data_IF_886924772780
#
_entry.id   IF_886924772780
#
_cell.length_a   1.000
_cell.length_b   1.000
_cell.length_c   1.000
_cell.angle_alpha   90.00
_cell.angle_beta   90.00
_cell.angle_gamma   90.00
#
_symmetry.space_group_name_H-M   'P 1'
#
loop_
_entity.id
_entity.type
_entity.pdbx_description
1 polymer ?
#
# COMPACT_ATOMS: atom_id res chain seq x y z
N UNK A 1 18.82 -20.51 4.05
CA UNK A 1 17.38 -20.19 4.40
C UNK A 1 16.88 -20.12 3.27
N UNK A 2 15.86 -21.46 2.84
CA UNK A 2 14.95 -21.30 1.90
C UNK A 2 14.45 -20.06 1.48
N UNK A 3 14.06 -20.19 0.24
CA UNK A 3 13.45 -18.34 0.18
C UNK A 3 11.76 -19.09 0.32
N UNK A 4 10.86 -18.47 0.94
CA UNK A 4 9.94 -18.84 1.70
C UNK A 4 8.89 -18.72 -0.02
N UNK A 5 9.23 -17.73 -0.16
CA UNK A 5 8.54 -17.73 -2.09
C UNK A 5 8.32 -18.79 -2.59
N UNK A 6 9.84 -19.40 -2.87
CA UNK A 6 10.00 -20.57 -3.99
C UNK A 6 9.32 -21.96 -2.96
N UNK A 7 9.26 -22.05 -1.50
CA UNK A 7 8.25 -22.89 -1.00
C UNK A 7 6.68 -22.90 -1.60
N UNK A 8 6.06 -21.26 -1.48
CA UNK A 8 4.85 -21.22 -1.29
C UNK A 8 4.81 -21.82 -3.03
N UNK A 9 5.43 -21.37 -4.00
CA UNK A 9 5.84 -21.80 -5.11
C UNK A 9 5.75 -23.36 -5.50
N UNK A 10 6.71 -24.02 -4.79
CA UNK A 10 6.33 -25.73 -4.85
C UNK A 10 4.98 -26.30 -4.24
N UNK A 11 4.71 -25.35 -3.45
CA UNK A 11 3.21 -25.87 -2.83
C UNK A 11 1.90 -25.96 -3.67
N UNK A 12 1.95 -24.68 -4.65
CA UNK A 12 0.77 -24.22 -5.23
C UNK A 12 0.82 -25.41 -6.82
N UNK A 13 2.46 -25.29 -6.85
CA UNK A 13 2.81 -26.55 -8.21
C UNK A 13 2.03 -28.34 -7.49
N UNK A 14 2.59 -28.25 -6.46
CA UNK A 14 2.02 -29.59 -5.79
C UNK A 14 0.38 -29.52 -5.74
N UNK A 15 -0.77 -28.29 -5.55
CA UNK A 15 -1.80 -28.28 -5.31
C UNK A 15 -2.46 -28.53 -6.55
N UNK A 16 -1.64 -28.42 -7.48
CA UNK A 16 -2.45 -28.22 -8.76
C UNK A 16 -2.12 -29.85 -9.60
N UNK A 17 -1.07 -30.35 -8.96
CA UNK A 17 -0.95 -31.24 -9.43
C UNK A 17 -1.76 -32.84 -8.70
N UNK A 18 -2.16 -32.43 -7.56
CA UNK A 18 -3.00 -33.16 -6.48
C UNK A 18 -4.31 -32.98 -6.72
N UNK A 19 -4.93 -31.89 -7.14
CA UNK A 19 -6.05 -31.33 -7.99
C UNK A 19 -6.39 -32.44 -8.64
N UNK A 20 -5.43 -32.63 -10.29
CA UNK A 20 -5.63 -33.34 -10.94
C UNK A 20 -5.83 -34.58 -11.51
N UNK A 21 -5.25 -35.20 -9.57
CA UNK A 21 -5.00 -36.39 -9.78
C UNK A 21 -6.42 -36.70 -8.67
N UNK A 22 -7.33 -35.98 -8.34
CA UNK A 22 -8.68 -36.54 -7.59
C UNK A 22 -9.67 -36.92 -8.67
N UNK A 23 -10.42 -37.77 -7.87
CA UNK A 23 -11.52 -38.17 -8.27
C UNK A 23 -12.37 -36.73 -8.90
N UNK A 24 -13.11 -36.81 -9.70
CA UNK A 24 -14.10 -35.87 -9.95
C UNK A 24 -14.85 -35.56 -9.10
N UNK A 25 -15.54 -36.23 -8.21
CA UNK A 25 -16.86 -36.37 -7.64
C UNK A 25 -16.31 -35.50 -6.47
N UNK A 26 -14.75 -35.88 -5.78
CA UNK A 26 -13.86 -35.29 -4.99
C UNK A 26 -13.35 -33.87 -5.19
N UNK A 27 -13.18 -33.53 -6.70
CA UNK A 27 -12.78 -31.83 -6.84
C UNK A 27 -14.07 -31.29 -6.49
N UNK A 28 -15.19 -31.46 -6.96
CA UNK A 28 -16.53 -31.21 -7.03
C UNK A 28 -17.01 -30.60 -5.28
N UNK A 29 -16.82 -31.79 -4.70
CA UNK A 29 -17.14 -31.34 -3.26
C UNK A 29 -16.28 -30.22 -2.70
N UNK A 30 -15.24 -30.16 -3.12
CA UNK A 30 -13.99 -29.25 -2.39
C UNK A 30 -13.90 -28.08 -3.33
N UNK A 31 -14.85 -28.45 -4.20
CA UNK A 31 -15.14 -26.85 -5.55
C UNK A 31 -16.38 -26.05 -4.96
N UNK A 32 -17.70 -26.69 -4.43
CA UNK A 32 -18.68 -26.07 -3.67
C UNK A 32 -18.18 -25.71 -2.56
N UNK A 33 -17.47 -26.30 -2.27
CA UNK A 33 -16.79 -25.56 -0.39
C UNK A 33 -15.86 -24.00 -1.01
N UNK A 34 -14.92 -23.73 -1.94
CA UNK A 34 -14.65 -23.23 -2.29
C UNK A 34 -15.91 -21.62 -2.58
N UNK A 35 -16.75 -22.05 -3.47
CA UNK A 35 -17.87 -21.22 -3.61
C UNK A 35 -18.45 -20.73 -2.94
N UNK A 36 -18.35 -21.40 -1.98
CA UNK A 36 -19.01 -20.70 -0.56
C UNK A 36 -18.07 -20.00 0.51
N UNK A 37 -17.01 -20.54 0.24
CA UNK A 37 -15.94 -19.08 1.43
C UNK A 37 -16.20 -18.11 0.81
N UNK A 38 -15.57 -17.26 2.02
CA UNK A 38 -15.19 -16.05 2.02
C UNK A 38 -14.00 -15.54 1.06
N UNK A 39 -13.76 -16.44 0.08
CA UNK A 39 -12.14 -15.91 -0.82
C UNK A 39 -12.88 -15.32 -1.73
N UNK A 40 -11.89 -14.29 -1.85
CA UNK A 40 -12.32 -13.05 -2.87
C UNK A 40 -12.30 -13.57 -4.24
N UNK A 41 -13.00 -14.34 -5.15
CA UNK A 41 -13.12 -14.21 -6.45
C UNK A 41 -12.56 -13.09 -7.20
N UNK A 42 -11.78 -13.09 -7.88
CA UNK A 42 -11.51 -11.81 -8.78
C UNK A 42 -12.70 -11.97 -10.42
N UNK A 43 -12.88 -11.10 -10.91
CA UNK A 43 -13.61 -10.78 -12.25
C UNK A 43 -12.84 -11.37 -13.67
N UNK A 44 -12.45 -12.83 -13.94
CA UNK A 44 -11.61 -13.14 -14.91
C UNK A 44 -12.05 -12.52 -16.12
N UNK A 45 -11.57 -12.36 -17.04
CA UNK A 45 -11.63 -12.23 -18.49
C UNK A 45 -11.41 -13.96 -19.05
N UNK A 46 -11.07 -14.62 -18.43
CA UNK A 46 -10.64 -15.88 -18.87
C UNK A 46 -11.19 -16.84 -17.94
N UNK A 47 -12.22 -17.88 -17.89
CA UNK A 47 -12.59 -18.42 -17.24
C UNK A 47 -11.45 -19.59 -16.77
N UNK A 48 -10.91 -19.85 -16.89
CA UNK A 48 -9.40 -21.02 -16.92
C UNK A 48 -8.47 -20.10 -15.31
N UNK A 49 -8.68 -18.72 -15.51
CA UNK A 49 -8.11 -18.62 -14.47
C UNK A 49 -9.09 -18.65 -12.77
N UNK A 50 -9.99 -18.96 -13.10
CA UNK A 50 -10.51 -19.91 -11.95
C UNK A 50 -9.46 -20.64 -11.03
N UNK A 51 -9.24 -21.23 -12.02
CA UNK A 51 -8.27 -22.56 -11.57
C UNK A 51 -7.42 -22.55 -10.68
N UNK A 52 -6.99 -20.99 -10.90
CA UNK A 52 -5.64 -20.97 -9.94
C UNK A 52 -5.75 -19.92 -8.70
N UNK A 53 -6.83 -19.60 -8.69
CA UNK A 53 -7.58 -18.50 -7.11
C UNK A 53 -8.37 -20.37 -6.74
N UNK A 54 -8.64 -20.90 -7.28
CA UNK A 54 -8.93 -22.69 -6.88
C UNK A 54 -7.53 -23.04 -5.96
N UNK A 55 -6.36 -23.27 -6.68
CA UNK A 55 -5.79 -23.60 -6.20
C UNK A 55 -4.83 -22.99 -4.90
N UNK A 56 -4.94 -21.62 -5.00
CA UNK A 56 -4.72 -21.06 -3.96
C UNK A 56 -5.21 -20.55 -2.78
N UNK A 57 -6.76 -20.90 -3.18
CA UNK A 57 -7.50 -21.43 -1.75
C UNK A 57 -7.16 -22.81 -1.31
N UNK A 58 -7.38 -23.49 -1.97
CA UNK A 58 -6.88 -25.06 -1.64
C UNK A 58 -5.72 -25.09 -0.90
N UNK A 59 -4.46 -24.34 -1.30
CA UNK A 59 -3.53 -24.76 -1.11
C UNK A 59 -3.06 -23.85 0.31
N UNK A 60 -3.65 -22.98 0.72
CA UNK A 60 -3.13 -22.20 1.38
C UNK A 60 -4.02 -21.86 2.79
N UNK A 61 -5.44 -21.57 2.13
CA UNK A 61 -6.58 -21.06 2.93
C UNK A 61 -7.64 -22.51 3.71
N UNK A 62 -7.71 -23.13 2.69
CA UNK A 62 -8.94 -24.57 2.83
C UNK A 62 -8.43 -25.72 4.50
N UNK A 63 -8.49 -25.65 5.03
CA UNK A 63 -8.44 -26.56 5.80
C UNK A 63 -8.94 -27.78 5.96
N UNK A 64 -7.83 -29.20 5.83
CA UNK A 64 -8.43 -30.21 6.09
C UNK A 64 -9.25 -30.47 7.33
N UNK A 65 -10.59 -31.18 6.83
CA UNK A 65 -10.99 -31.63 8.52
C UNK A 65 -10.85 -32.48 9.49
N UNK A 66 -10.04 -33.60 8.89
CA UNK A 66 -9.39 -34.25 9.70
C UNK A 66 -7.86 -34.11 10.62
N UNK A 67 -7.29 -33.46 9.99
CA UNK A 67 -5.85 -32.97 10.54
C UNK A 67 -5.91 -31.28 10.83
N UNK A 68 -6.88 -30.86 10.49
CA UNK A 68 -7.52 -29.05 10.88
C UNK A 68 -5.83 -28.13 10.21
N UNK A 69 -5.00 -28.99 9.34
CA UNK A 69 -3.94 -27.89 8.65
C UNK A 69 -4.40 -27.70 7.21
N UNK A 70 -3.96 -26.89 6.79
CA UNK A 70 -3.67 -26.29 5.45
C UNK A 70 -2.97 -27.49 4.34
N UNK A 71 -2.80 -27.40 3.17
CA UNK A 71 -1.86 -28.19 2.33
C UNK A 71 -0.59 -27.56 2.39
N UNK A 72 -0.36 -26.75 2.49
CA UNK A 72 1.11 -25.72 2.80
C UNK A 72 1.61 -26.04 3.94
N UNK A 73 1.00 -25.93 5.19
CA UNK A 73 1.38 -26.56 6.39
C UNK A 73 1.66 -28.40 6.42
N UNK A 74 0.49 -28.82 5.82
CA UNK A 74 0.73 -30.82 5.55
C UNK A 74 2.39 -30.66 5.05
N UNK A 75 2.49 -30.24 3.93
CA UNK A 75 3.73 -30.29 3.02
C UNK A 75 4.89 -29.58 4.04
N UNK A 76 5.26 -28.67 4.87
CA UNK A 76 6.25 -28.27 5.48
C UNK A 76 6.92 -28.35 6.64
N UNK A 77 5.48 -28.98 7.39
CA UNK A 77 5.71 -29.30 8.50
C UNK A 77 7.03 -29.89 8.89
N UNK A 78 7.79 -30.46 8.65
CA UNK A 78 9.37 -31.15 8.87
C UNK A 78 10.18 -30.36 8.38
N UNK A 79 9.86 -28.53 7.82
CA UNK A 79 10.99 -27.90 7.26
C UNK A 79 11.56 -26.89 8.65
N UNK A 80 10.96 -27.29 9.95
CA UNK A 80 11.05 -26.97 10.94
C UNK A 80 10.20 -25.58 12.02
N UNK A 81 10.09 -26.02 12.91
CA UNK A 81 9.25 -24.58 13.31
C UNK A 81 9.12 -23.42 12.99
N UNK A 82 10.35 -22.99 12.42
CA UNK A 82 10.48 -20.89 12.01
C UNK A 82 9.45 -21.19 10.34
N UNK A 83 9.63 -22.25 9.42
CA UNK A 83 9.04 -21.97 8.39
C UNK A 83 7.43 -22.64 8.71
N UNK A 84 7.07 -23.20 9.86
CA UNK A 84 5.61 -23.48 9.96
C UNK A 84 5.11 -22.44 10.71
N UNK A 85 5.67 -21.37 11.52
CA UNK A 85 5.13 -19.91 11.63
C UNK A 85 5.02 -19.17 11.17
N UNK A 86 6.08 -18.94 9.71
CA UNK A 86 5.77 -18.51 8.81
C UNK A 86 4.57 -18.65 8.33
N UNK A 87 4.38 -19.90 7.50
CA UNK A 87 3.47 -20.18 6.92
C UNK A 87 1.86 -20.27 7.41
N UNK A 88 1.57 -20.25 8.59
CA UNK A 88 0.66 -20.37 9.96
C UNK A 88 0.46 -18.78 10.09
N UNK A 89 1.44 -17.55 9.47
CA UNK A 89 1.17 -15.95 9.43
C UNK A 89 1.11 -15.36 8.59
N UNK A 90 1.08 -16.14 7.18
CA UNK A 90 1.13 -15.38 5.25
C UNK A 90 -0.44 -14.95 5.57
N UNK A 91 -0.47 -13.91 5.06
CA UNK A 91 -1.78 -13.27 4.94
C UNK A 91 -1.81 -13.33 3.02
N UNK A 92 -2.44 -13.15 2.73
CA UNK A 92 -2.68 -13.49 1.08
C UNK A 92 -3.84 -11.88 1.16
N UNK A 93 -3.63 -11.45 0.32
CA UNK A 93 -4.27 -9.83 -0.29
C UNK A 93 -4.57 -9.94 -1.56
N UNK A 94 -5.73 -10.27 -1.77
CA UNK A 94 -6.60 -10.43 -3.62
C UNK A 94 -7.11 -9.39 -3.59
N UNK A 95 -6.85 -9.32 -5.15
CA UNK A 95 -7.30 -7.56 -5.91
C UNK A 95 -6.91 -7.07 -6.86
N UNK A 96 -7.32 -6.08 -7.45
CA UNK A 96 -7.10 -5.47 -8.88
C UNK A 96 -6.10 -4.02 -8.43
N UNK A 97 -5.26 -4.07 -9.28
CA UNK A 97 -4.16 -3.54 -8.80
C UNK A 97 -3.89 -2.33 -10.05
N UNK A 98 -3.42 -1.07 -10.14
CA UNK A 98 -2.84 -0.48 -10.96
C UNK A 98 -1.17 -1.08 -10.95
N UNK A 99 -0.75 -0.39 -12.08
CA UNK A 99 1.07 -0.70 -11.86
C UNK A 99 1.69 1.06 -11.86
N UNK A 100 1.96 1.58 -11.01
CA UNK A 100 2.32 2.60 -10.78
C UNK A 100 3.73 3.05 -11.29
N UNK A 101 4.08 2.50 -10.70
CA UNK A 101 5.70 2.14 -10.94
C UNK A 101 6.68 1.03 -11.29
N UNK A 102 7.99 1.23 -12.00
CA UNK A 102 8.68 0.03 -12.04
C UNK A 102 10.20 0.44 -11.64
N UNK A 103 10.82 0.41 -10.62
CA UNK A 103 11.93 0.81 -9.95
C UNK A 103 12.95 -0.48 -9.51
N UNK A 104 14.88 0.09 -10.45
CA UNK A 104 15.59 -0.83 -9.64
C UNK A 104 15.89 -0.29 -8.49
N UNK A 105 15.93 -0.83 -7.56
CA UNK A 105 16.49 -0.45 -5.81
C UNK A 105 17.68 -1.93 -5.65
N UNK A 106 18.43 -1.01 -5.81
CA UNK A 106 19.96 -1.75 -5.66
C UNK A 106 20.15 -2.92 -6.43
N UNK A 107 20.25 -4.40 -6.24
CA UNK A 107 20.31 -5.18 -7.45
C UNK A 107 18.38 -5.84 -7.39
N UNK A 108 17.56 -5.41 -6.89
CA UNK A 108 16.19 -5.82 -6.89
C UNK A 108 15.54 -5.31 -7.89
N UNK A 109 14.37 -6.03 -8.45
CA UNK A 109 13.84 -4.97 -9.39
C UNK A 109 12.08 -5.14 -8.37
N UNK A 110 11.70 -3.92 -8.55
CA UNK A 110 10.61 -3.82 -7.72
C UNK A 110 9.28 -3.07 -8.56
N UNK A 111 8.15 -3.77 -8.46
CA UNK A 111 7.00 -3.21 -9.29
C UNK A 111 6.38 -2.27 -7.94
N UNK A 112 5.69 -1.22 -8.18
CA UNK A 112 4.83 -0.42 -7.39
C UNK A 112 3.42 -0.68 -7.83
N UNK A 113 2.73 -1.26 -7.12
CA UNK A 113 1.13 -1.86 -7.55
C UNK A 113 0.30 -1.06 -6.66
N UNK A 114 -0.83 -0.69 -6.76
CA UNK A 114 -1.66 0.54 -6.35
C UNK A 114 -3.31 -0.36 -6.63
N UNK A 115 -3.56 -0.36 -5.22
CA UNK A 115 -5.59 -0.48 -4.66
C UNK A 115 -5.69 0.79 -4.15
N UNK A 116 -6.80 1.27 -4.63
CA UNK A 116 -7.97 2.11 -3.48
C UNK A 116 -7.93 1.77 -2.27
N UNK A 117 -8.16 0.48 -2.14
CA UNK A 117 -8.75 0.14 -0.63
C UNK A 117 -7.95 -0.56 0.23
N UNK A 118 -6.86 -0.75 -0.30
CA UNK A 118 -5.82 -2.28 -0.02
C UNK A 118 -4.48 -0.83 0.24
N UNK A 119 -4.18 0.01 -0.36
CA UNK A 119 -3.13 0.81 -0.31
C UNK A 119 -2.23 0.31 -1.77
N UNK A 120 -0.94 1.05 -0.80
CA UNK A 120 -0.05 0.34 -1.87
C UNK A 120 0.91 -0.55 -2.31
N UNK A 121 1.72 -1.27 -2.89
CA UNK A 121 2.44 -2.55 -2.38
C UNK A 121 3.79 -1.87 -3.32
N UNK A 122 4.90 -2.46 -2.94
CA UNK A 122 6.20 -3.10 -3.27
C UNK A 122 6.19 -4.69 -3.31
N UNK A 123 6.14 -4.72 -4.93
CA UNK A 123 6.25 -6.49 -4.96
C UNK A 123 7.64 -6.60 -5.78
N UNK A 124 8.64 -7.42 -5.22
CA UNK A 124 9.52 -8.15 -5.90
C UNK A 124 9.65 -8.52 -7.22
N UNK A 125 9.79 -8.61 -8.31
CA UNK A 125 9.67 -8.78 -10.02
C UNK A 125 11.17 -9.50 -10.12
N UNK A 126 10.84 -10.38 -11.50
CA UNK A 126 11.71 -10.68 -11.87
C UNK A 126 12.17 -10.20 -12.68
N UNK A 127 13.71 -9.98 -13.97
CA UNK A 127 14.11 -8.78 -14.82
C UNK A 127 13.50 -8.78 -16.04
N UNK A 128 13.04 -10.04 -16.28
CA UNK A 128 11.72 -9.78 -17.31
C UNK A 128 10.65 -9.29 -17.20
N UNK A 129 9.89 -9.80 -16.63
CA UNK A 129 8.35 -9.50 -15.82
C UNK A 129 8.67 -7.93 -15.09
N UNK A 130 9.82 -6.85 -14.75
CA UNK A 130 9.92 -5.97 -14.43
C UNK A 130 9.95 -4.80 -15.78
N UNK A 131 10.63 -5.68 -16.47
CA UNK A 131 10.77 -4.98 -18.39
C UNK A 131 9.34 -5.12 -18.75
N UNK A 132 8.89 -5.88 -18.69
CA UNK A 132 7.17 -6.06 -19.50
C UNK A 132 6.12 -5.01 -18.81
N UNK A 133 5.94 -5.39 -17.63
CA UNK A 133 5.36 -4.36 -16.72
C UNK A 133 5.72 -3.04 -16.28
N UNK A 134 6.85 -2.56 -16.94
CA UNK A 134 7.26 -1.06 -17.26
C UNK A 134 6.31 -0.40 -18.44
N UNK A 135 6.32 -1.84 -19.54
CA UNK A 135 6.22 -0.74 -20.96
C UNK A 135 4.88 -1.21 -20.79
N UNK A 136 3.82 -2.01 -20.17
CA UNK A 136 2.75 -1.87 -20.17
C UNK A 136 1.71 -1.40 -19.18
N UNK A 137 2.57 -0.76 -17.98
CA UNK A 137 2.00 -0.11 -16.71
C UNK A 137 0.82 0.82 -16.84
N UNK A 138 0.75 1.69 -18.09
CA UNK A 138 -0.35 2.84 -18.67
C UNK A 138 -1.61 2.35 -18.73
N UNK A 139 -1.30 0.78 -19.78
CA UNK A 139 -2.37 0.47 -20.39
C UNK A 139 -3.34 -0.38 -19.41
N UNK A 140 -2.68 -1.12 -18.53
CA UNK A 140 -3.21 -2.06 -17.96
C UNK A 140 -3.63 -1.92 -16.27
N UNK A 141 -4.11 -2.83 -15.69
CA UNK A 141 -4.04 -3.19 -14.46
C UNK A 141 -4.04 -4.74 -14.24
N UNK A 142 -3.51 -5.26 -12.89
CA UNK A 142 -3.35 -6.41 -12.61
C UNK A 142 -4.20 -6.93 -11.47
N UNK A 143 -4.53 -8.40 -11.96
CA UNK A 143 -5.19 -8.79 -11.05
C UNK A 143 -4.57 -9.70 -10.20
N UNK A 144 -4.31 -10.34 -9.27
CA UNK A 144 -2.93 -10.69 -8.49
C UNK A 144 -3.76 -10.84 -6.79
N UNK A 145 -2.66 -11.85 -6.25
CA UNK A 145 -2.92 -12.12 -4.97
C UNK A 145 -1.10 -12.08 -4.38
N UNK A 146 -1.13 -11.22 -3.61
CA UNK A 146 0.27 -10.82 -2.82
C UNK A 146 0.12 -11.56 -1.29
N UNK A 147 1.07 -11.74 -1.14
CA UNK A 147 1.79 -12.65 0.17
C UNK A 147 2.57 -11.38 0.89
N UNK A 148 2.36 -11.40 2.26
CA UNK A 148 3.20 -10.31 3.08
C UNK A 148 4.26 -11.37 4.08
N UNK A 149 5.50 -11.07 4.01
CA UNK A 149 6.22 -12.13 4.56
C UNK A 149 7.12 -11.29 5.03
N UNK A 150 7.91 -10.93 6.18
CA UNK A 150 8.69 -10.82 6.88
C UNK A 150 8.61 -8.82 6.69
N UNK A 151 7.60 -8.10 6.35
CA UNK A 151 6.93 -6.89 5.81
C UNK A 151 7.70 -6.61 4.60
N UNK A 152 7.81 -7.72 2.99
CA UNK A 152 7.94 -7.89 1.91
C UNK A 152 6.53 -8.51 1.54
N UNK A 153 6.65 -7.82 -0.14
CA UNK A 153 5.07 -8.48 -0.58
C UNK A 153 5.45 -9.10 -1.97
N UNK A 154 5.23 -10.36 -2.02
CA UNK A 154 5.46 -11.00 -3.10
C UNK A 154 4.02 -11.41 -4.38
N UNK A 155 4.09 -11.54 -5.20
CA UNK A 155 3.03 -11.66 -6.10
C UNK A 155 3.03 -13.34 -6.34
N UNK A 156 1.97 -14.09 -5.81
CA UNK A 156 1.80 -15.47 -6.17
C UNK A 156 0.79 -15.75 -7.30
N UNK A 157 0.63 -17.37 -7.77
CA UNK A 157 -0.73 -17.57 -8.67
C UNK A 157 -0.39 -16.79 -10.14
N UNK A 158 -1.68 -16.61 -10.74
CA UNK A 158 -1.75 -15.73 -11.72
C UNK A 158 -1.64 -14.80 -11.50
N UNK A 159 -1.18 -13.66 -12.89
CA UNK A 159 -1.15 -12.27 -12.79
C UNK A 159 -2.07 -12.01 -14.27
N UNK A 160 -3.48 -11.65 -13.70
CA UNK A 160 -4.21 -11.39 -15.04
C UNK A 160 -3.64 -10.01 -15.22
N UNK A 161 -3.31 -9.38 -16.85
CA UNK A 161 -3.49 -8.29 -17.33
C UNK A 161 -4.77 -7.62 -17.83
N UNK A 162 -5.59 -7.34 -17.38
CA UNK A 162 -6.62 -6.31 -17.82
C UNK A 162 -6.73 -4.90 -18.24
N UNK A 163 -6.71 -5.27 -19.74
CA UNK A 163 -6.45 -4.05 -20.72
C UNK A 163 -7.42 -2.71 -20.23
N UNK A 164 -6.86 -1.46 -20.03
CA UNK A 164 -8.00 -0.82 -19.93
C UNK A 164 -8.77 -0.24 -20.93
N UNK A 165 -7.99 -0.40 -21.82
CA UNK A 165 -9.06 -0.61 -23.73
C UNK A 165 -9.33 -1.71 -24.42
N UNK A 166 -10.43 -2.46 -24.29
CA UNK A 166 -10.65 -3.57 -25.20
C UNK A 166 -9.89 -3.97 -26.67
N UNK A 167 -10.19 -4.63 -27.25
CA UNK A 167 -9.46 -4.73 -28.56
C UNK A 167 -10.65 -4.20 -29.58
N UNK A 168 -11.89 -3.78 -29.19
CA UNK A 168 -12.62 -2.92 -30.43
C UNK A 168 -12.64 -1.63 -29.55
N UNK A 169 -11.45 -1.20 -28.84
CA UNK A 169 -11.51 0.48 -28.45
C UNK A 169 -12.44 1.06 -27.75
N UNK A 170 -13.07 0.10 -26.79
CA UNK A 170 -13.80 0.54 -25.44
C UNK A 170 -13.69 0.32 -24.20
N UNK A 171 -13.62 1.64 -23.43
CA UNK A 171 -13.67 1.37 -22.14
C UNK A 171 -13.61 -0.07 -21.38
N UNK A 172 -12.99 -0.56 -20.73
CA UNK A 172 -13.03 -1.48 -19.89
C UNK A 172 -13.83 -1.15 -17.67
N UNK A 173 -14.07 -1.83 -16.94
CA UNK A 173 -14.26 -1.58 -16.05
C UNK A 173 -12.80 -1.02 -15.23
N UNK A 174 -11.65 -2.06 -15.70
CA UNK A 174 -10.49 -1.62 -15.30
C UNK A 174 -9.86 0.01 -15.05
N UNK A 175 -10.61 1.37 -16.24
CA UNK A 175 -10.66 1.67 -16.61
C UNK A 175 -11.37 3.16 -15.70
N UNK A 176 -11.70 2.87 -15.37
CA UNK A 176 -12.66 3.40 -14.29
C UNK A 176 -11.67 3.74 -12.73
N UNK A 177 -11.14 3.28 -12.42
CA UNK A 177 -10.07 2.76 -11.09
C UNK A 177 -9.00 3.65 -11.69
N UNK A 178 -8.45 3.18 -12.72
CA UNK A 178 -6.89 4.16 -13.70
C UNK A 178 -7.10 5.57 -13.77
N UNK A 179 -8.66 5.77 -14.43
CA UNK A 179 -9.27 7.16 -14.73
C UNK A 179 -9.51 7.97 -12.93
N UNK A 180 -9.81 7.62 -12.09
CA UNK A 180 -10.11 7.79 -10.74
C UNK A 180 -8.40 7.91 -9.97
N UNK A 181 -7.88 6.94 -10.37
CA UNK A 181 -5.98 7.42 -9.81
C UNK A 181 -5.62 8.26 -10.15
N UNK A 182 -5.90 8.83 -11.94
CA UNK A 182 -5.29 9.51 -12.57
C UNK A 182 -5.57 11.43 -11.86
N UNK A 183 -6.84 11.10 -12.14
CA UNK A 183 -8.12 12.32 -11.11
C UNK A 183 -7.10 12.96 -9.55
N UNK A 184 -7.14 11.35 -9.19
CA UNK A 184 -6.80 11.83 -7.59
C UNK A 184 -5.07 12.12 -7.49
N UNK A 185 -3.97 11.24 -8.47
CA UNK A 185 -2.69 12.10 -8.46
C UNK A 185 -2.48 13.22 -9.01
N UNK A 186 -3.59 13.72 -9.88
CA UNK A 186 -3.47 15.21 -10.08
C UNK A 186 -3.38 16.04 -9.60
N UNK A 187 -5.02 15.78 -8.55
CA UNK A 187 -5.34 16.73 -7.73
C UNK A 187 -4.40 16.67 -6.50
N UNK A 188 -4.08 15.90 -6.46
CA UNK A 188 -2.88 15.97 -5.17
C UNK A 188 -1.53 16.57 -5.49
N UNK A 189 -1.35 16.47 -6.86
CA UNK A 189 0.02 17.48 -7.49
C UNK A 189 -0.28 18.64 -7.16
N UNK A 190 -1.23 19.12 -7.77
CA UNK A 190 -1.35 20.35 -7.41
C UNK A 190 -1.77 20.86 -5.89
N UNK A 191 -2.38 20.12 -4.82
CA UNK A 191 -1.82 20.20 -3.24
C UNK A 191 -0.43 20.66 -3.22
N UNK A 192 0.27 19.87 -3.64
CA UNK A 192 1.68 20.14 -3.69
C UNK A 192 2.67 20.69 -4.29
N UNK A 193 2.22 21.63 -5.25
CA UNK A 193 3.07 22.37 -5.81
C UNK A 193 3.01 23.59 -5.37
N UNK A 194 2.55 23.66 -4.48
CA UNK A 194 2.81 24.93 -3.37
C UNK A 194 4.04 25.34 -2.75
N UNK A 195 4.12 26.64 -2.76
CA UNK A 195 6.06 26.74 -2.58
C UNK A 195 5.92 26.84 -1.34
N UNK A 196 7.11 26.14 -0.31
CA UNK A 196 7.23 26.07 0.96
C UNK A 196 8.90 26.75 1.54
N UNK A 197 9.04 27.04 2.53
CA UNK A 197 9.99 27.73 2.63
C UNK A 197 10.56 27.21 4.31
N UNK A 198 12.04 27.10 4.75
CA UNK A 198 12.29 26.48 6.21
C UNK A 198 11.45 27.05 7.49
N UNK A 199 11.18 28.43 7.01
CA UNK A 199 9.94 29.31 8.30
C UNK A 199 8.69 28.94 7.71
N UNK A 200 8.08 27.90 6.84
CA UNK A 200 6.82 27.44 6.80
C UNK A 200 6.19 27.27 8.15
N UNK A 201 5.52 27.72 8.67
CA UNK A 201 4.12 27.33 9.81
C UNK A 201 3.26 26.35 9.52
N UNK A 202 2.94 26.00 10.41
CA UNK A 202 2.10 24.88 10.62
C UNK A 202 0.35 25.62 10.48
N UNK A 203 -0.59 27.09 10.33
CA UNK A 203 -1.11 27.51 9.85
C UNK A 203 -1.33 27.89 8.43
N UNK A 204 0.10 27.52 8.01
CA UNK A 204 0.28 27.76 6.76
C UNK A 204 0.18 26.74 5.79
N UNK A 205 0.99 25.53 6.03
CA UNK A 205 0.41 24.14 6.08
C UNK A 205 -0.97 23.70 5.51
N UNK A 206 -1.66 23.70 6.86
CA UNK A 206 -2.84 23.63 6.73
C UNK A 206 -3.90 24.37 5.84
N UNK A 207 -3.78 25.65 5.71
CA UNK A 207 -4.40 26.72 4.91
C UNK A 207 -4.47 26.40 3.07
N UNK A 208 -3.68 25.41 2.76
CA UNK A 208 -3.20 24.78 1.39
C UNK A 208 -4.00 23.66 1.28
N UNK A 209 -4.13 22.87 2.72
CA UNK A 209 -4.85 21.71 2.45
C UNK A 209 -6.31 21.93 2.23
N UNK A 210 -7.29 21.07 1.23
CA UNK A 210 -8.71 21.02 0.89
C UNK A 210 -9.35 21.01 2.30
N UNK A 211 -10.75 21.53 2.12
CA UNK A 211 -11.17 21.63 3.06
C UNK A 211 -11.79 20.46 4.00
N UNK A 212 -11.91 18.92 2.91
CA UNK A 212 -12.46 18.29 3.11
C UNK A 212 -11.03 17.42 4.01
N UNK A 213 -10.07 17.49 3.45
CA UNK A 213 -8.78 17.35 4.49
C UNK A 213 -8.72 17.67 6.13
N UNK A 214 -9.22 19.19 5.81
CA UNK A 214 -9.37 19.97 7.54
C UNK A 214 -10.13 19.34 8.07
N UNK A 215 -11.40 18.88 7.63
CA UNK A 215 -12.75 18.41 8.38
C UNK A 215 -12.68 17.01 9.03
N UNK A 216 -11.94 16.50 8.25
CA UNK A 216 -11.05 14.69 8.60
C UNK A 216 -10.26 14.63 9.76
N UNK A 217 -9.31 16.14 9.35
CA UNK A 217 -8.43 16.31 10.64
C UNK A 217 -9.01 16.52 12.08
N UNK A 218 -10.23 17.26 11.94
CA UNK A 218 -10.84 17.81 12.92
C UNK A 218 -11.86 16.73 13.71
N UNK A 219 -12.57 15.87 12.54
CA UNK A 219 -12.99 14.48 13.04
C UNK A 219 -12.28 13.51 13.98
N UNK A 220 -11.00 13.18 13.32
CA UNK A 220 -9.94 12.33 13.83
C UNK A 220 -9.36 13.10 15.18
N UNK A 221 -9.42 14.84 15.29
CA UNK A 221 -8.70 15.09 16.57
C UNK A 221 -9.88 15.58 17.76
N UNK A 222 -11.30 15.31 17.51
CA UNK A 222 -12.49 15.41 17.63
C UNK A 222 -12.57 17.09 18.09
N UNK A 223 -12.11 17.84 16.93
CA UNK A 223 -12.39 19.40 17.12
C UNK A 223 -13.59 19.77 16.21
N UNK A 224 -14.25 20.70 16.76
CA UNK A 224 -15.53 21.10 16.18
C UNK A 224 -15.25 22.48 15.58
N UNK A 225 -15.53 22.88 14.40
CA UNK A 225 -15.62 24.07 14.15
C UNK A 225 -16.81 24.39 12.50
N UNK A 226 -16.72 25.87 11.99
CA UNK A 226 -18.13 25.65 11.24
C UNK A 226 -17.31 26.40 9.97
N UNK A 227 -15.84 26.45 10.05
CA UNK A 227 -15.43 27.18 8.75
C UNK A 227 -14.06 26.81 8.99
N UNK A 228 -13.46 26.60 7.85
CA UNK A 228 -12.43 26.23 7.38
C UNK A 228 -11.31 26.79 8.09
N UNK A 229 -10.84 28.16 8.24
CA UNK A 229 -10.25 28.90 8.79
C UNK A 229 -10.40 28.98 10.31
N UNK A 230 -11.65 28.59 11.40
CA UNK A 230 -11.58 28.51 12.56
C UNK A 230 -11.01 27.30 12.66
N UNK A 231 -11.65 26.16 12.15
CA UNK A 231 -10.99 24.76 12.12
C UNK A 231 -9.40 24.70 12.33
N UNK A 232 -8.78 25.59 11.19
CA UNK A 232 -7.65 25.55 11.21
C UNK A 232 -6.79 26.35 12.30
N UNK A 233 -6.93 27.61 12.84
CA UNK A 233 -6.94 27.68 14.02
C UNK A 233 -7.07 26.92 15.84
N UNK A 234 -8.37 26.07 15.57
CA UNK A 234 -8.34 25.06 16.41
C UNK A 234 -7.05 23.85 16.35
N UNK A 235 -7.06 23.38 15.42
CA UNK A 235 -5.83 22.59 15.35
C UNK A 235 -4.42 23.26 15.25
N UNK A 236 -4.35 24.13 15.61
CA UNK A 236 -3.15 25.14 15.28
C UNK A 236 -2.74 25.29 16.50
N UNK A 237 -3.96 25.69 17.75
CA UNK A 237 -4.15 25.37 19.03
C UNK A 237 -3.63 24.36 19.92
N UNK A 238 -4.28 23.92 19.48
CA UNK A 238 -3.90 22.20 20.19
C UNK A 238 -2.60 22.04 19.94
N UNK A 239 -1.93 21.72 18.53
CA UNK A 239 -0.50 21.10 18.09
C UNK A 239 0.19 21.95 19.47
N UNK A 240 0.02 23.55 19.10
CA UNK A 240 1.25 24.13 19.92
C UNK A 240 1.09 23.92 21.41
N UNK A 241 -0.34 23.86 22.13
CA UNK A 241 -1.05 23.22 23.35
C UNK A 241 -0.45 22.10 24.10
N UNK A 242 -0.48 21.10 23.06
CA UNK A 242 -0.81 19.96 23.38
C UNK A 242 -0.40 18.74 22.68
N UNK A 243 0.96 18.56 21.62
CA UNK A 243 1.51 18.09 20.83
C UNK A 243 1.13 16.45 21.17
N UNK A 244 1.29 16.33 22.62
CA UNK A 244 1.92 14.84 22.78
C UNK A 244 0.21 14.11 22.89
N UNK A 245 -0.84 14.52 22.62
CA UNK A 245 -2.03 13.71 22.46
C UNK A 245 -1.77 13.34 20.71
N UNK A 246 -1.59 14.18 19.86
CA UNK A 246 -1.15 13.64 18.36
C UNK A 246 -0.32 12.50 18.14
N UNK A 247 0.83 12.99 19.05
CA UNK A 247 2.13 12.36 18.77
C UNK A 247 2.01 10.67 19.23
N UNK A 248 1.01 10.53 20.51
CA UNK A 248 0.65 9.11 21.42
C UNK A 248 0.03 8.47 20.47
N UNK A 249 -0.69 8.70 19.42
CA UNK A 249 -1.86 8.12 18.48
C UNK A 249 -1.20 7.54 17.04
N UNK A 250 0.52 8.35 17.04
CA UNK A 250 1.22 7.81 15.83
C UNK A 250 2.01 6.06 15.93
N UNK A 251 2.18 5.74 15.19
CA UNK A 251 3.04 4.20 14.72
C UNK A 251 4.14 4.52 15.14
N UNK A 252 4.87 4.28 15.50
CA UNK A 252 6.41 4.03 16.20
C UNK A 252 7.38 4.03 14.61
N UNK A 253 7.13 3.63 13.27
CA UNK A 253 7.81 3.76 12.58
C UNK A 253 7.77 5.59 12.25
N UNK A 254 6.20 6.20 11.92
CA UNK A 254 6.22 7.70 12.04
C UNK A 254 6.94 8.82 12.65
N UNK A 255 7.34 7.77 13.96
CA UNK A 255 7.98 8.95 14.65
C UNK A 255 9.38 8.51 14.98
N UNK A 256 10.17 7.67 14.13
CA UNK A 256 11.53 7.32 13.71
C UNK A 256 11.53 8.34 12.43
N UNK A 257 10.15 8.60 11.24
CA UNK A 257 10.43 9.14 10.08
C UNK A 257 10.63 10.84 10.61
N UNK A 258 9.68 11.14 11.75
CA UNK A 258 10.09 12.31 12.13
C UNK A 258 11.82 12.97 12.49
N UNK A 259 11.92 11.92 13.34
CA UNK A 259 13.60 11.84 14.17
C UNK A 259 14.08 12.29 12.76
N UNK A 260 14.26 10.88 11.72
CA UNK A 260 15.24 11.49 10.82
C UNK A 260 14.94 12.43 10.08
N UNK A 261 14.02 13.37 9.99
CA UNK A 261 13.20 14.60 9.42
C UNK A 261 14.44 16.00 10.10
N UNK A 262 14.01 15.45 11.35
CA UNK A 262 14.70 16.56 12.69
C UNK A 262 15.96 16.24 12.83
N UNK A 263 16.76 15.95 12.17
CA UNK A 263 17.80 15.45 12.19
C UNK A 263 19.06 16.45 10.99
N UNK A 264 17.89 16.04 9.82
CA UNK A 264 18.19 17.02 9.07
C UNK A 264 17.56 18.31 9.12
N UNK A 265 17.13 19.21 10.01
CA UNK A 265 16.86 20.37 9.91
C UNK A 265 15.35 20.55 9.99
N UNK A 266 14.62 19.34 9.60
CA UNK A 266 12.78 19.60 9.56
C UNK A 266 12.97 19.35 7.89
N UNK A 267 13.71 19.19 7.21
CA UNK A 267 13.27 19.71 5.92
C UNK A 267 14.00 18.35 4.67
N UNK A 268 13.14 17.73 3.97
CA UNK A 268 13.67 17.17 2.93
C UNK A 268 13.79 16.62 2.21
N UNK A 269 14.38 16.60 1.05
CA UNK A 269 13.74 16.01 -0.60
C UNK A 269 12.74 14.72 -0.24
N UNK A 270 11.93 15.21 -0.93
CA UNK A 270 10.39 14.29 -0.33
C UNK A 270 11.00 12.55 -1.39
N UNK A 271 11.22 12.62 -2.25
CA UNK A 271 11.99 11.41 -2.97
C UNK A 271 13.03 10.51 -1.71
N UNK A 272 13.81 11.53 -1.12
CA UNK A 272 14.57 10.26 0.17
C UNK A 272 13.58 9.37 1.30
N UNK A 273 12.01 9.96 1.42
CA UNK A 273 11.69 9.65 1.99
C UNK A 273 10.57 8.48 1.30
N UNK A 274 10.03 8.71 0.27
CA UNK A 274 9.42 8.14 -0.80
C UNK A 274 9.71 6.78 -0.83
N UNK A 275 11.44 6.66 -1.39
CA UNK A 275 12.05 5.34 -1.62
C UNK A 275 12.11 4.70 -0.01
N UNK A 276 12.23 4.74 0.82
CA UNK A 276 12.33 4.42 2.18
C UNK A 276 10.85 4.01 3.11
N UNK A 277 9.92 4.47 2.74
CA UNK A 277 8.96 4.64 3.64
C UNK A 277 7.65 4.76 2.08
N UNK A 278 6.75 3.97 2.81
CA UNK A 278 5.90 3.74 1.80
C UNK A 278 4.98 4.89 2.19
N UNK A 279 4.03 5.29 1.24
CA UNK A 279 3.28 6.78 1.25
C UNK A 279 1.71 6.57 0.28
N UNK A 280 0.62 6.38 1.21
CA UNK A 280 -0.55 5.89 0.70
C UNK A 280 -1.08 7.35 0.40
N UNK A 281 -0.76 8.54 0.51
CA UNK A 281 -1.70 9.39 0.57
C UNK A 281 -2.10 9.93 -0.58
N UNK A 282 -3.77 10.20 -0.77
CA UNK A 282 -4.71 10.19 -1.88
C UNK A 282 -5.13 11.79 -1.82
N UNK A 283 -5.42 12.25 -2.89
CA UNK A 283 -6.36 13.32 -2.59
C UNK A 283 -8.64 13.09 -1.85
N UNK A 284 -8.39 12.24 -2.25
CA UNK A 284 -9.71 11.53 -1.97
C UNK A 284 -10.10 10.69 -0.75
N UNK A 285 -8.91 9.82 -0.36
CA UNK A 285 -9.18 9.01 0.76
C UNK A 285 -8.00 9.36 2.13
N UNK A 286 -8.75 9.98 3.16
CA UNK A 286 -7.94 10.62 4.04
C UNK A 286 -8.37 9.38 5.22
N UNK A 287 -7.95 8.26 5.08
CA UNK A 287 -7.31 7.48 6.05
C UNK A 287 -6.22 6.19 5.78
N UNK A 288 -4.87 7.10 5.50
CA UNK A 288 -3.87 6.67 5.27
C UNK A 288 -3.63 5.46 6.52
N UNK A 289 -2.68 4.38 5.95
CA UNK A 289 -2.34 3.38 6.88
C UNK A 289 -0.93 3.38 6.94
N UNK A 290 -0.35 3.80 6.11
CA UNK A 290 1.17 4.52 5.91
C UNK A 290 1.35 4.93 7.06
N UNK A 291 2.81 4.89 7.84
CA UNK A 291 3.31 6.11 8.69
C UNK A 291 4.10 7.37 7.92
N UNK A 292 3.91 7.55 6.54
CA UNK A 292 4.45 8.74 5.98
C UNK A 292 2.90 9.62 5.26
N UNK A 293 1.78 8.59 5.38
CA UNK A 293 0.59 9.11 5.06
C UNK A 293 -0.17 9.63 6.04
N UNK A 294 0.08 9.15 7.43
CA UNK A 294 -0.87 9.36 8.72
C UNK A 294 0.38 10.40 9.25
N UNK A 295 1.52 11.10 9.18
CA UNK A 295 2.01 12.28 9.11
C UNK A 295 1.82 13.19 8.57
N UNK A 296 1.34 12.96 7.23
CA UNK A 296 1.11 14.48 6.33
C UNK A 296 -0.39 13.86 6.31
N UNK A 297 -1.22 13.08 6.78
CA UNK A 297 -2.76 13.52 7.14
C UNK A 297 -3.18 14.47 8.26
N UNK A 298 -2.09 14.35 9.70
CA UNK A 298 -2.02 15.21 10.80
C UNK A 298 -0.99 15.80 10.21
N UNK A 299 -0.55 16.99 8.89
CA UNK A 299 0.34 17.87 8.70
C UNK A 299 1.25 18.03 9.33
N UNK A 300 1.92 17.35 10.48
CA UNK A 300 3.22 17.06 10.45
C UNK A 300 4.20 16.72 9.98
N UNK A 301 3.88 16.38 8.73
CA UNK A 301 4.74 16.37 7.15
C UNK A 301 4.07 16.96 6.54
N UNK A 302 4.63 18.09 5.76
CA UNK A 302 3.90 18.68 4.77
C UNK A 302 4.51 18.71 3.67
N UNK A 303 3.84 18.70 2.49
CA UNK A 303 4.57 18.19 0.67
C UNK A 303 4.51 19.56 0.19
N UNK A 304 5.56 19.75 -0.23
CA UNK A 304 5.84 21.26 -1.27
C UNK A 304 6.71 21.39 -2.05
N UNK A 305 7.18 22.57 -2.79
CA UNK A 305 7.95 22.91 -3.59
C UNK A 305 8.84 23.41 -3.15
N UNK A 306 10.47 23.83 -2.81
CA UNK A 306 11.05 24.55 -2.36
C UNK A 306 12.48 24.85 -3.33
N UNK A 307 13.05 26.28 -3.47
CA UNK A 307 13.92 26.30 -4.30
C UNK A 307 15.32 25.90 -3.45
N UNK A 308 16.32 24.93 -3.95
CA UNK A 308 17.32 24.60 -3.39
C UNK A 308 18.30 24.47 -4.40
N UNK A 309 19.27 25.37 -4.13
CA UNK A 309 20.50 25.23 -4.96
C UNK A 309 20.27 25.74 -6.71
N UNK A 310 19.37 26.79 -6.89
CA UNK A 310 18.48 27.43 -7.71
C UNK A 310 17.88 26.22 -8.62
N UNK A 311 17.61 25.51 -8.04
CA UNK A 311 16.60 24.24 -8.78
C UNK A 311 15.19 24.17 -7.40
N UNK A 312 14.11 24.13 -7.94
CA UNK A 312 13.30 23.59 -7.36
C UNK A 312 12.66 22.19 -7.57
N UNK A 313 12.56 21.76 -6.09
CA UNK A 313 12.48 20.10 -6.06
C UNK A 313 11.02 20.62 -4.73
N UNK A 314 10.69 18.72 -5.28
CA UNK A 314 9.83 18.54 -4.21
C UNK A 314 10.22 18.41 -2.95
N UNK A 315 10.19 18.68 -1.76
CA UNK A 315 10.24 18.72 -0.41
C UNK A 315 9.18 18.24 0.92
N UNK A 316 9.58 17.47 1.83
CA UNK A 316 9.22 16.82 2.95
C UNK A 316 9.66 17.98 3.68
N UNK A 317 8.32 18.45 4.63
CA UNK A 317 8.99 19.59 5.70
C UNK A 317 8.28 19.51 6.93
N UNK A 318 8.62 19.23 8.09
CA UNK A 318 7.96 19.92 9.12
C UNK A 318 8.05 21.33 9.45
N UNK A 319 6.46 21.54 9.97
CA UNK A 319 6.06 23.14 9.71
C UNK A 319 6.86 23.61 10.71
N UNK A 320 7.79 24.57 11.06
CA UNK A 320 8.52 25.43 11.59
C UNK A 320 8.58 25.61 13.17
N UNK A 321 7.60 26.02 13.53
CA UNK A 321 6.99 26.51 14.65
C UNK A 321 6.60 25.07 15.74
N UNK A 322 6.66 23.50 14.89
CA UNK A 322 6.44 22.79 16.10
C UNK A 322 7.69 21.54 15.80
N UNK A 323 9.00 22.50 15.20
CA UNK A 323 10.25 21.44 15.02
C UNK A 323 11.09 21.25 16.52
N UNK A 324 10.60 22.36 17.22
CA UNK A 324 11.35 22.21 18.98
C UNK A 324 10.70 21.40 20.21
N UNK A 325 9.24 21.27 19.54
CA UNK A 325 8.49 20.95 20.47
C UNK A 325 8.55 19.49 19.88
N UNK A 326 8.62 18.81 18.90
CA UNK A 326 9.22 17.04 18.55
C UNK A 326 10.23 16.80 18.97
N UNK A 327 11.42 17.88 18.50
CA UNK A 327 12.52 17.51 19.01
C UNK A 327 12.45 17.24 20.73
N UNK A 328 12.07 17.62 21.33
CA UNK A 328 11.72 17.26 22.78
C UNK A 328 11.15 15.96 23.20
N UNK A 329 10.22 15.46 22.02
CA UNK A 329 9.48 13.70 22.35
C UNK A 329 10.21 12.72 21.22
N UNK A 330 10.56 13.37 20.29
CA UNK A 330 11.33 12.14 19.22
C UNK A 330 13.21 12.10 19.67
N UNK A 331 13.69 12.73 20.12
CA UNK A 331 15.24 13.12 20.22
C UNK A 331 16.00 12.13 21.71
#
# INVERSE_FOLDING_TARGET
MEDLKELIEEVLEYAEEEIGNLEESKVRSIFEEFTRSEFFLKSYTDSQNVSMDFVVWYALIRRDPETDMTLAEKLLQNRGKDVMDKIRNVKIITGTFSIRDAQKIKDEYIIKIYNPDLGEFLVGADPSEWKELRKIKDLFVVECHIIEMEGKHHVIGAVEFVPVINEDGLLTFASVDRIMEKVDSTRLKHVEDVKVTERTKLSQCLSKYPAQWIDDICKALKIQGRVKDEKIDKIVELYLKDLNKVLEKLPREALEILGLMLKKGGIVKYSELSRKYMDDTTFFHHQPKTPLGILRFYCLVFVGKMNMNGKNYRVAIIPSDLREKLKEYVG
#
